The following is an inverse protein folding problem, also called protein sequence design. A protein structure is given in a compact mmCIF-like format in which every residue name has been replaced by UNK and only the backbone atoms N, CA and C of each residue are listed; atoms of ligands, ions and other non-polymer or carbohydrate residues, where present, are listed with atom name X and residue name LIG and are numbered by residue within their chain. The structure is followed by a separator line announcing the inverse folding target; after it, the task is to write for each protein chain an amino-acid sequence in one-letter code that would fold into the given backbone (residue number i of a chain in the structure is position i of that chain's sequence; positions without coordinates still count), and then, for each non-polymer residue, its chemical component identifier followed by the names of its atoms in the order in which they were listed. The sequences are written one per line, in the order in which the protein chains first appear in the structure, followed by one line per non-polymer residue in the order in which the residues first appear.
data_IF_107963056205
#
_entry.id   IF_107963056205
#
_cell.length_a   1.000
_cell.length_b   1.000
_cell.length_c   1.000
_cell.angle_alpha   90.00
_cell.angle_beta   90.00
_cell.angle_gamma   90.00
#
_symmetry.space_group_name_H-M   'P 1'
#
loop_
_entity.id
_entity.type
_entity.pdbx_description
1 polymer ?
#
# COMPACT_ATOMS: atom_id res chain seq x y z
N UNK A 1 3.73 -58.81 -6.02
CA UNK A 1 4.46 -57.46 -7.09
C UNK A 1 3.01 -56.70 -7.08
N UNK A 2 3.37 -55.04 -6.96
CA UNK A 2 1.98 -54.14 -7.13
C UNK A 2 1.87 -53.72 -5.42
N UNK A 3 2.16 -52.38 -5.24
CA UNK A 3 2.45 -51.62 -5.97
C UNK A 3 2.08 -50.54 -4.76
N UNK A 4 2.85 -50.28 -4.01
CA UNK A 4 3.15 -49.03 -2.83
C UNK A 4 3.68 -47.73 -3.40
N UNK A 5 2.72 -47.10 -5.03
CA UNK A 5 3.62 -46.28 -5.46
C UNK A 5 3.96 -45.19 -4.92
N UNK A 6 4.80 -44.46 -5.00
CA UNK A 6 4.99 -43.16 -4.48
C UNK A 6 4.96 -42.40 -4.84
N UNK A 7 3.94 -41.71 -3.65
CA UNK A 7 2.98 -40.31 -3.30
C UNK A 7 4.09 -39.32 -3.04
N UNK A 8 5.19 -39.22 -3.82
CA UNK A 8 6.07 -38.19 -3.69
C UNK A 8 5.28 -36.74 -3.63
N UNK A 9 6.75 -36.02 -3.11
CA UNK A 9 6.39 -34.11 -3.07
C UNK A 9 5.33 -33.86 -4.31
N UNK A 10 5.44 -34.35 -5.45
CA UNK A 10 5.08 -34.09 -7.05
C UNK A 10 3.09 -34.22 -6.62
N UNK A 11 3.22 -35.26 -6.50
CA UNK A 11 2.00 -35.76 -6.03
C UNK A 11 0.76 -34.54 -5.43
N UNK A 12 1.74 -34.28 -4.36
CA UNK A 12 1.32 -33.75 -3.20
C UNK A 12 0.75 -32.01 -3.74
N UNK A 13 2.32 -31.63 -4.52
CA UNK A 13 2.10 -30.50 -5.03
C UNK A 13 0.74 -30.04 -5.79
N UNK A 14 0.34 -31.21 -6.92
CA UNK A 14 -0.09 -31.58 -7.82
C UNK A 14 -1.93 -31.04 -6.94
N UNK A 15 -2.12 -32.31 -6.04
CA UNK A 15 -3.46 -31.71 -5.60
C UNK A 15 -3.79 -30.09 -4.83
N UNK A 16 -3.16 -29.60 -4.40
CA UNK A 16 -3.51 -28.02 -3.83
C UNK A 16 -3.28 -27.54 -5.01
N UNK A 17 -2.30 -27.73 -6.05
CA UNK A 17 -2.73 -26.96 -7.11
C UNK A 17 -4.28 -26.77 -7.84
N UNK A 18 -4.89 -28.16 -7.85
CA UNK A 18 -6.03 -28.23 -7.89
C UNK A 18 -6.83 -27.67 -7.13
N UNK A 19 -6.98 -27.90 -5.84
CA UNK A 19 -7.50 -27.18 -4.70
C UNK A 19 -8.14 -25.60 -5.31
N UNK A 20 -6.20 -25.29 -4.80
CA UNK A 20 -6.41 -23.42 -5.16
C UNK A 20 -7.43 -23.54 -6.27
N UNK A 21 -7.09 -23.83 -7.64
CA UNK A 21 -7.41 -23.50 -8.74
C UNK A 21 -9.14 -23.57 -8.39
N UNK A 22 -10.19 -24.67 -8.11
CA UNK A 22 -10.88 -24.72 -7.82
C UNK A 22 -11.73 -23.61 -6.95
N UNK A 23 -11.08 -23.36 -5.69
CA UNK A 23 -11.29 -22.12 -4.50
C UNK A 23 -11.49 -21.08 -5.34
N UNK A 24 -10.60 -20.68 -6.11
CA UNK A 24 -10.25 -19.56 -7.22
C UNK A 24 -11.60 -19.47 -8.30
N UNK A 25 -11.82 -20.29 -8.88
CA UNK A 25 -12.80 -20.14 -9.85
C UNK A 25 -14.31 -20.20 -9.17
N UNK A 26 -14.50 -20.72 -8.33
CA UNK A 26 -15.65 -20.49 -7.50
C UNK A 26 -15.91 -18.88 -6.47
N UNK A 27 -14.53 -18.73 -6.45
CA UNK A 27 -14.64 -17.19 -5.72
C UNK A 27 -15.34 -16.50 -6.02
N UNK A 28 -16.60 -15.16 -5.89
CA UNK A 28 -16.75 -14.01 -6.29
C UNK A 28 -15.44 -13.11 -6.67
N UNK A 29 -14.32 -13.11 -5.78
CA UNK A 29 -13.65 -12.13 -5.97
C UNK A 29 -12.24 -12.54 -5.83
N UNK A 30 -11.01 -12.19 -6.24
CA UNK A 30 -9.88 -12.51 -6.04
C UNK A 30 -9.64 -12.70 -4.26
N UNK A 31 -8.67 -13.02 -3.80
CA UNK A 31 -8.60 -13.72 -2.63
C UNK A 31 -7.08 -12.23 -2.60
N UNK A 32 -7.32 -11.53 -1.25
CA UNK A 32 -6.09 -10.27 -1.29
C UNK A 32 -4.48 -11.16 -0.40
N UNK A 33 -5.31 -12.56 -0.06
CA UNK A 33 -3.58 -13.34 0.38
C UNK A 33 -3.65 -14.49 0.10
N UNK A 34 -3.06 -15.02 -0.32
CA UNK A 34 -2.95 -16.71 -0.77
C UNK A 34 -1.55 -17.31 -0.04
N UNK A 35 -1.83 -18.07 0.42
CA UNK A 35 -0.81 -18.82 1.20
C UNK A 35 -0.87 -20.38 0.65
N UNK A 36 -0.22 -21.22 0.33
CA UNK A 36 -0.03 -22.74 -0.10
C UNK A 36 1.20 -23.33 0.25
N UNK A 37 0.79 -24.64 1.23
CA UNK A 37 1.96 -25.21 1.50
C UNK A 37 1.46 -26.78 0.88
N UNK A 38 2.93 -27.82 0.82
CA UNK A 38 3.09 -28.71 0.72
C UNK A 38 3.70 -29.79 1.26
N UNK A 39 3.21 -31.13 1.91
CA UNK A 39 3.48 -31.98 2.88
C UNK A 39 2.65 -31.82 4.43
N UNK A 40 3.10 -31.14 5.54
CA UNK A 40 3.79 -29.80 5.04
C UNK A 40 2.41 -29.23 4.83
N UNK A 41 1.60 -29.42 4.45
CA UNK A 41 0.41 -29.20 3.17
C UNK A 41 -0.77 -28.28 3.46
N UNK A 42 -1.05 -27.37 3.09
CA UNK A 42 -1.91 -25.98 3.87
C UNK A 42 -2.22 -24.84 2.73
N UNK A 43 -3.52 -24.51 2.55
CA UNK A 43 -3.79 -23.22 1.92
C UNK A 43 -4.84 -22.26 2.65
N UNK A 44 -4.15 -21.11 2.63
CA UNK A 44 -4.70 -20.40 3.16
C UNK A 44 -5.07 -19.00 2.57
N UNK A 45 -6.32 -18.42 2.37
CA UNK A 45 -6.67 -17.93 1.88
C UNK A 45 -7.70 -16.77 2.49
N UNK A 46 -7.26 -15.57 2.34
CA UNK A 46 -7.95 -13.88 3.10
C UNK A 46 -8.73 -13.23 1.76
N UNK A 47 -10.25 -13.21 2.26
CA UNK A 47 -10.40 -12.26 1.32
C UNK A 47 -11.32 -11.06 2.17
N UNK A 48 -11.12 -9.57 1.87
CA UNK A 48 -11.41 -8.16 3.00
C UNK A 48 -12.59 -8.33 2.43
N UNK A 49 -13.32 -8.47 3.15
CA UNK A 49 -14.89 -8.09 3.06
C UNK A 49 -15.27 -6.28 2.84
N UNK A 50 -15.89 -6.78 1.83
CA UNK A 50 -16.71 -5.42 1.08
C UNK A 50 -17.51 -5.05 2.12
N UNK A 51 -16.87 -3.98 3.09
CA UNK A 51 -18.08 -3.20 4.08
C UNK A 51 -19.21 -2.73 2.91
N UNK A 52 -20.56 -3.13 2.78
CA UNK A 52 -21.52 -2.50 2.51
C UNK A 52 -21.99 -1.00 3.74
N UNK A 53 -22.02 -0.10 2.66
CA UNK A 53 -22.05 1.34 3.08
C UNK A 53 -23.69 0.55 4.10
N UNK A 54 -23.81 1.52 5.18
CA UNK A 54 -25.68 1.53 5.83
C UNK A 54 -26.49 2.08 4.73
N UNK A 55 -27.60 1.35 4.91
CA UNK A 55 -28.51 2.17 3.97
C UNK A 55 -29.10 2.96 4.94
N UNK A 56 -28.80 4.62 3.16
CA UNK A 56 -29.48 5.78 3.63
C UNK A 56 -31.10 5.49 3.42
N UNK A 57 -31.84 6.66 4.67
CA UNK A 57 -32.89 6.83 3.94
C UNK A 57 -33.36 7.66 3.44
N UNK A 58 -34.01 7.54 2.55
CA UNK A 58 -34.46 8.06 1.24
C UNK A 58 -35.02 9.56 2.09
N UNK A 59 -34.94 11.05 0.81
CA UNK A 59 -35.61 11.89 0.49
C UNK A 59 -36.27 13.19 1.06
N UNK A 60 -35.07 14.24 1.46
CA UNK A 60 -35.77 15.50 0.92
C UNK A 60 -34.62 16.07 0.43
N UNK A 61 -35.60 17.56 -0.96
CA UNK A 61 -34.66 18.14 -1.84
C UNK A 61 -33.29 18.84 -1.32
N UNK A 62 -32.51 18.54 -2.25
CA UNK A 62 -31.18 19.12 -1.98
C UNK A 62 -31.36 20.57 -2.20
N UNK A 63 -30.93 21.46 -0.96
CA UNK A 63 -30.79 22.82 -0.87
C UNK A 63 -29.30 22.98 -2.00
N UNK A 64 -29.19 24.12 -2.89
CA UNK A 64 -27.83 23.85 -3.70
C UNK A 64 -26.60 23.79 -2.81
N UNK A 65 -25.82 23.05 -2.61
CA UNK A 65 -24.29 22.73 -2.11
C UNK A 65 -23.64 23.31 -3.13
N UNK A 66 -22.98 24.76 -2.77
CA UNK A 66 -22.18 25.28 -3.59
C UNK A 66 -20.77 24.18 -3.55
N UNK A 67 -20.98 24.04 -5.48
CA UNK A 67 -19.87 23.62 -6.23
C UNK A 67 -18.53 23.98 -5.42
N UNK A 68 -17.98 22.76 -3.75
CA UNK A 68 -16.37 23.45 -3.67
C UNK A 68 -15.29 23.05 -5.02
N UNK A 69 -15.13 24.25 -5.60
CA UNK A 69 -13.95 24.45 -6.47
C UNK A 69 -13.00 23.33 -6.08
N UNK A 70 -13.40 21.98 -6.91
CA UNK A 70 -11.93 21.35 -6.89
C UNK A 70 -10.77 21.76 -7.99
N UNK A 71 -9.77 22.17 -6.90
CA UNK A 71 -8.56 23.01 -7.74
C UNK A 71 -7.99 22.05 -8.76
N UNK A 72 -7.76 23.10 -9.90
CA UNK A 72 -7.33 21.86 -11.41
C UNK A 72 -6.61 20.75 -10.56
N UNK A 73 -6.51 19.60 -11.23
CA UNK A 73 -5.51 18.77 -11.10
C UNK A 73 -4.42 18.81 -11.24
N UNK A 74 -3.54 19.45 -10.16
CA UNK A 74 -2.27 19.56 -10.44
C UNK A 74 -1.69 18.26 -10.49
N UNK A 75 -0.79 18.24 -11.55
CA UNK A 75 -0.41 16.28 -11.84
C UNK A 75 0.82 16.59 -10.45
N UNK A 76 -0.25 16.00 -9.45
CA UNK A 76 0.73 16.04 -7.71
C UNK A 76 1.99 14.59 -8.05
N UNK A 77 3.42 15.40 -8.16
CA UNK A 77 4.22 14.18 -8.11
C UNK A 77 4.06 13.18 -6.88
N UNK A 78 4.00 11.63 -6.84
CA UNK A 78 4.58 11.26 -5.71
C UNK A 78 5.48 10.64 -5.16
N UNK A 79 6.10 11.22 -4.14
CA UNK A 79 7.42 10.37 -3.50
C UNK A 79 6.47 8.87 -2.95
N UNK A 80 7.32 8.03 -3.09
CA UNK A 80 6.79 6.50 -3.22
C UNK A 80 8.23 5.62 -1.98
N UNK A 81 7.97 4.97 -1.19
CA UNK A 81 8.58 3.89 -0.60
C UNK A 81 9.51 2.82 -1.40
N UNK A 82 10.39 3.05 -2.06
CA UNK A 82 11.28 1.92 -2.07
C UNK A 82 11.58 0.54 -1.84
N UNK A 83 10.84 0.30 -0.69
CA UNK A 83 11.28 -0.53 0.44
C UNK A 83 9.86 -0.73 1.48
N UNK A 84 9.80 -1.80 1.74
CA UNK A 84 8.93 -2.44 3.01
C UNK A 84 9.41 -2.04 4.25
N UNK A 85 8.37 -1.45 5.03
CA UNK A 85 9.37 -0.88 6.72
C UNK A 85 8.51 -0.07 7.34
N UNK A 86 8.84 0.72 8.51
CA UNK A 86 8.10 1.96 9.38
C UNK A 86 8.21 3.08 9.18
N UNK A 87 7.60 3.86 8.81
CA UNK A 87 8.15 5.66 8.02
C UNK A 87 8.65 6.55 9.49
N UNK A 88 9.04 7.22 9.03
CA UNK A 88 9.71 8.30 10.45
C UNK A 88 9.78 9.50 9.23
N UNK A 89 8.88 10.37 9.65
CA UNK A 89 9.28 11.72 9.22
C UNK A 89 10.67 12.83 9.65
N UNK A 90 11.32 11.76 10.85
CA UNK A 90 12.22 13.06 11.44
C UNK A 90 13.37 12.26 11.77
N UNK A 91 14.81 12.44 11.85
CA UNK A 91 16.26 11.84 12.17
C UNK A 91 15.68 11.29 13.42
N UNK A 92 14.95 11.63 14.46
CA UNK A 92 15.02 11.17 15.92
C UNK A 92 14.00 11.48 16.57
N UNK A 93 13.24 10.84 17.29
CA UNK A 93 12.30 10.86 18.03
C UNK A 93 12.29 12.32 18.81
N UNK A 94 11.80 13.38 18.20
CA UNK A 94 11.15 14.98 19.11
C UNK A 94 12.49 15.91 18.53
N UNK A 95 12.81 15.52 17.48
CA UNK A 95 13.63 16.39 16.57
C UNK A 95 12.00 16.61 15.51
N UNK A 96 12.74 18.15 14.63
CA UNK A 96 11.58 18.52 13.68
C UNK A 96 11.59 17.63 12.48
N UNK A 97 10.92 17.37 11.72
CA UNK A 97 10.26 16.20 10.37
C UNK A 97 11.53 17.19 9.52
N UNK A 98 11.72 16.34 8.51
CA UNK A 98 12.67 16.94 7.33
C UNK A 98 12.14 17.70 6.19
N UNK A 99 10.66 17.49 6.46
CA UNK A 99 9.73 18.31 5.63
C UNK A 99 8.56 18.40 6.40
N UNK A 100 7.94 19.62 5.91
CA UNK A 100 6.55 20.04 5.91
C UNK A 100 5.88 20.43 5.38
N UNK A 101 4.74 20.12 4.94
CA UNK A 101 3.81 20.30 3.50
C UNK A 101 4.00 22.29 3.76
N UNK A 102 4.29 23.01 2.66
CA UNK A 102 4.72 23.67 2.25
C UNK A 102 6.11 24.34 1.95
N UNK A 103 6.79 22.83 2.27
CA UNK A 103 7.85 23.49 2.02
C UNK A 103 8.62 22.71 0.54
N UNK A 104 9.86 23.34 0.29
CA UNK A 104 10.48 23.13 -1.03
C UNK A 104 11.48 22.19 -0.64
N UNK A 105 11.42 21.06 -1.96
CA UNK A 105 12.78 20.12 -2.05
C UNK A 105 13.52 20.10 -3.13
N UNK A 106 14.77 19.64 -3.37
CA UNK A 106 15.09 19.38 -4.13
C UNK A 106 15.52 17.67 -4.50
N UNK A 107 15.46 17.48 -6.09
CA UNK A 107 15.65 16.26 -6.29
C UNK A 107 17.18 15.83 -5.13
N UNK A 108 17.09 14.74 -4.66
CA UNK A 108 18.48 14.03 -3.75
C UNK A 108 18.00 14.72 -2.33
N UNK A 109 16.88 15.69 -2.31
CA UNK A 109 16.94 15.61 -0.79
C UNK A 109 16.32 14.78 -0.18
N UNK A 110 16.93 14.81 1.30
CA UNK A 110 16.26 13.80 1.99
C UNK A 110 15.39 14.05 2.53
N UNK A 111 13.98 13.61 2.51
CA UNK A 111 12.31 14.12 2.95
C UNK A 111 11.73 12.76 3.95
N UNK A 112 12.12 11.79 4.32
CA UNK A 112 12.30 10.63 5.66
C UNK A 112 13.54 9.83 5.94
N UNK A 113 12.78 8.73 6.97
CA UNK A 113 13.11 7.49 6.61
C UNK A 113 12.34 6.35 7.22
N UNK A 114 12.99 5.24 6.31
CA UNK A 114 12.10 3.82 6.22
C UNK A 114 13.06 3.05 6.90
N UNK A 115 12.81 2.58 7.99
CA UNK A 115 13.30 1.33 9.11
C UNK A 115 13.00 0.11 8.63
N UNK A 116 13.97 -0.39 7.94
CA UNK A 116 13.73 -2.11 7.74
C UNK A 116 14.93 -3.02 8.10
N UNK A 117 14.42 -4.02 8.84
CA UNK A 117 15.25 -4.95 9.80
C UNK A 117 16.65 -4.14 10.32
N UNK A 118 15.97 -2.80 11.33
CA UNK A 118 17.17 -2.17 11.73
C UNK A 118 17.86 -1.31 11.15
N UNK A 119 17.89 -0.82 9.81
CA UNK A 119 18.33 -0.32 9.05
C UNK A 119 17.59 1.04 8.54
N UNK A 120 18.04 1.94 9.28
CA UNK A 120 17.50 3.02 9.13
C UNK A 120 17.81 4.04 7.53
N UNK A 121 17.02 3.65 6.54
CA UNK A 121 16.60 3.92 4.97
C UNK A 121 16.66 5.41 5.11
N UNK A 122 17.50 6.47 4.35
CA UNK A 122 16.94 7.93 3.43
C UNK A 122 16.23 7.83 2.49
N UNK A 123 15.13 8.46 2.55
CA UNK A 123 14.05 8.61 1.22
C UNK A 123 14.45 9.82 0.87
N UNK A 124 14.60 10.01 -0.39
CA UNK A 124 15.06 11.21 -1.17
C UNK A 124 14.07 11.82 -2.13
N UNK A 125 13.45 12.67 -2.51
CA UNK A 125 12.92 13.09 -3.33
C UNK A 125 13.35 12.99 -4.37
N UNK A 126 13.00 12.11 -5.87
CA UNK A 126 13.48 12.15 -7.12
C UNK A 126 13.67 13.49 -8.22
N UNK A 127 12.45 14.40 -7.52
CA UNK A 127 12.32 15.85 -8.10
C UNK A 127 12.11 16.98 -7.25
N UNK A 128 12.68 18.12 -7.59
CA UNK A 128 12.24 19.22 -7.25
C UNK A 128 10.68 19.54 -6.95
N UNK A 129 9.93 19.90 -5.95
CA UNK A 129 8.63 20.47 -5.78
C UNK A 129 8.39 20.93 -4.72
N UNK A 130 7.27 21.50 -4.27
CA UNK A 130 6.43 21.84 -3.33
C UNK A 130 5.71 21.07 -2.41
N UNK A 131 6.08 20.59 -1.20
CA UNK A 131 5.42 19.64 -0.16
C UNK A 131 3.75 19.88 -0.09
N UNK A 132 3.18 19.24 -0.98
CA UNK A 132 1.40 19.56 -0.81
C UNK A 132 0.32 18.46 0.27
N UNK A 133 1.06 17.56 0.61
CA UNK A 133 0.95 16.51 1.27
C UNK A 133 1.82 15.19 2.26
N UNK A 134 1.80 15.18 3.15
CA UNK A 134 2.20 14.14 3.64
C UNK A 134 0.78 12.63 4.36
N UNK A 135 1.38 11.64 3.10
CA UNK A 135 0.08 10.34 2.58
C UNK A 135 0.38 9.38 3.82
N UNK A 136 0.96 9.21 5.00
CA UNK A 136 1.60 8.49 5.98
C UNK A 136 1.70 9.04 6.99
N UNK A 137 1.71 8.42 8.09
CA UNK A 137 1.54 9.19 9.49
C UNK A 137 3.23 8.26 10.17
N UNK A 138 3.88 9.11 10.84
CA UNK A 138 5.05 9.06 11.75
C UNK A 138 4.73 7.81 12.49
N UNK A 139 5.55 6.79 12.39
CA UNK A 139 5.53 5.42 12.64
C UNK A 139 5.22 4.28 11.94
N UNK A 140 4.10 4.72 11.33
CA UNK A 140 3.31 3.72 10.59
C UNK A 140 4.41 2.78 9.37
N UNK A 141 3.64 1.36 9.36
CA UNK A 141 4.16 0.66 8.27
C UNK A 141 3.58 0.92 7.37
N UNK A 142 4.71 1.01 6.68
CA UNK A 142 4.68 1.55 4.73
C UNK A 142 5.05 -0.10 4.11
N UNK A 143 4.85 -0.21 2.96
CA UNK A 143 4.50 -1.12 2.16
C UNK A 143 5.79 -0.94 0.48
N UNK A 144 5.33 -1.73 0.07
CA UNK A 144 6.70 -1.52 -1.13
C UNK A 144 5.58 -0.26 -2.27
N UNK A 145 6.33 0.87 -3.05
CA UNK A 145 5.87 1.81 -4.01
C UNK A 145 4.48 2.24 -3.50
N UNK A 146 4.49 2.67 -1.92
CA UNK A 146 2.84 3.03 -1.41
C UNK A 146 3.43 4.83 -0.97
N UNK A 147 2.81 5.62 -1.46
CA UNK A 147 3.15 6.91 -1.82
C UNK A 147 3.51 7.15 -0.41
N UNK A 148 4.42 8.25 0.10
CA UNK A 148 4.60 9.06 1.04
C UNK A 148 4.56 10.63 1.43
N UNK A 149 4.94 10.83 -0.10
CA UNK A 149 4.24 12.34 -0.20
C UNK A 149 3.75 12.91 -1.68
N UNK A 150 3.08 13.92 -1.41
CA UNK A 150 2.99 14.77 -2.57
C UNK A 150 3.62 15.76 -2.94
N UNK A 151 4.23 16.03 -3.72
CA UNK A 151 4.75 16.94 -4.75
C UNK A 151 4.00 18.10 -5.69
N UNK A 152 3.71 19.51 -5.63
CA UNK A 152 3.42 20.05 -6.93
C UNK A 152 5.19 20.71 -7.27
N UNK A 153 5.07 20.27 -8.73
CA UNK A 153 6.07 20.13 -9.58
C UNK A 153 6.22 21.38 -10.19
N UNK A 154 4.84 21.85 -10.93
CA UNK A 154 4.30 22.91 -11.29
C UNK A 154 4.74 24.49 -11.49
N UNK A 155 5.40 25.07 -10.30
CA UNK A 155 5.66 25.66 -9.81
C UNK A 155 4.78 26.97 -9.86
N UNK A 156 3.41 26.59 -9.30
CA UNK A 156 2.37 27.59 -9.07
C UNK A 156 2.60 28.33 -7.64
N UNK A 157 3.48 29.12 -7.32
CA UNK A 157 3.61 30.12 -5.95
C UNK A 157 2.48 30.91 -5.77
#
# INVERSE_FOLDING_TARGET
MTGADQQGPAATLAALHAALDRVLHDAPRPPTHVVVRSGGESIELTWSAAVAPPPVPEAAPPAPVEAERQPAASDGHLVRAPLVGTFYAAPEPGAPPFVAVGDLVEAGQQVAIIEAMKLMNPIEADRAGRVTAVLIKNGEGVGYDEPLFELDCDGQG
#
